data_IF_334993123353
#
_entry.id   IF_334993123353
#
_cell.length_a   1.000
_cell.length_b   1.000
_cell.length_c   1.000
_cell.angle_alpha   90.00
_cell.angle_beta   90.00
_cell.angle_gamma   90.00
#
_symmetry.space_group_name_H-M   'P 1'
#
loop_
_entity.id
_entity.type
_entity.pdbx_description
1 polymer ?
#
# COMPACT_ATOMS: atom_id res chain seq x y z
N UNK A 1 15.04 23.10 -13.63
CA UNK A 1 15.51 22.35 -12.42
C UNK A 1 15.14 20.82 -13.19
N UNK A 2 16.20 19.80 -13.59
CA UNK A 2 16.27 18.40 -13.89
C UNK A 2 16.43 17.63 -12.94
N UNK A 3 15.41 16.68 -13.04
CA UNK A 3 15.82 14.92 -11.96
C UNK A 3 14.65 14.60 -11.43
N UNK A 4 14.03 13.77 -12.70
CA UNK A 4 14.17 12.50 -11.94
C UNK A 4 14.41 11.90 -11.12
N UNK A 5 13.42 10.83 -10.73
CA UNK A 5 14.18 9.03 -10.22
C UNK A 5 13.38 8.13 -10.35
N UNK A 6 12.75 7.15 -11.01
CA UNK A 6 11.92 5.92 -10.81
C UNK A 6 12.40 5.17 -9.59
N UNK A 7 11.44 4.99 -8.65
CA UNK A 7 11.58 3.81 -7.88
C UNK A 7 11.16 2.65 -8.18
N UNK A 8 11.94 2.05 -8.76
CA UNK A 8 11.97 0.76 -9.52
C UNK A 8 12.64 -0.05 -8.30
N UNK A 9 11.85 -1.23 -7.77
CA UNK A 9 12.33 -2.35 -6.69
C UNK A 9 12.65 -3.80 -7.02
N UNK A 10 13.59 -3.90 -7.66
CA UNK A 10 14.19 -5.19 -8.09
C UNK A 10 15.30 -5.68 -6.87
N UNK A 11 14.21 -6.36 -6.35
CA UNK A 11 15.09 -7.42 -5.67
C UNK A 11 15.53 -9.08 -5.74
N UNK A 12 16.74 -8.84 -5.96
CA UNK A 12 17.95 -9.51 -6.34
C UNK A 12 17.60 -10.64 -4.70
N UNK A 13 17.15 -11.99 -4.94
CA UNK A 13 17.75 -12.61 -3.97
C UNK A 13 17.58 -14.26 -4.64
N UNK A 14 19.26 -14.71 -4.86
CA UNK A 14 19.60 -15.82 -5.14
C UNK A 14 20.56 -16.39 -3.74
N UNK A 15 20.26 -17.82 -3.22
CA UNK A 15 21.52 -18.55 -3.15
C UNK A 15 21.40 -20.02 -3.65
N UNK A 16 22.20 -20.11 -3.89
CA UNK A 16 23.42 -21.30 -4.35
C UNK A 16 22.73 -22.58 -3.67
N UNK A 17 23.14 -24.06 -5.14
CA UNK A 17 22.70 -24.90 -5.16
C UNK A 17 23.70 -25.60 -4.20
N UNK A 18 22.80 -26.94 -3.75
CA UNK A 18 23.82 -27.53 -2.91
C UNK A 18 23.75 -28.53 -4.19
N UNK A 19 25.14 -29.24 -4.38
CA UNK A 19 25.44 -29.90 -4.93
C UNK A 19 26.57 -31.10 -4.09
N UNK A 20 25.58 -32.74 -4.03
CA UNK A 20 26.10 -33.96 -3.31
C UNK A 20 26.55 -34.46 -4.53
N UNK A 21 28.04 -34.79 -4.72
CA UNK A 21 28.26 -36.03 -5.65
C UNK A 21 27.73 -37.15 -5.44
N UNK A 22 26.72 -37.50 -6.86
CA UNK A 22 26.42 -38.81 -7.01
C UNK A 22 28.09 -39.66 -7.74
N UNK A 23 29.06 -40.01 -6.51
CA UNK A 23 30.37 -41.01 -6.97
C UNK A 23 29.34 -42.92 -7.81
N UNK A 24 30.15 -43.22 -8.46
CA UNK A 24 29.32 -44.46 -8.89
C UNK A 24 29.92 -45.33 -7.73
N UNK A 25 29.44 -45.68 -6.76
CA UNK A 25 29.39 -46.63 -5.66
C UNK A 25 29.69 -48.10 -6.43
N UNK A 26 30.58 -48.81 -6.78
CA UNK A 26 30.95 -49.88 -7.45
C UNK A 26 30.27 -51.03 -6.57
N UNK A 27 29.15 -51.07 -6.60
CA UNK A 27 28.87 -52.68 -5.60
C UNK A 27 29.09 -53.56 -6.30
N UNK A 28 28.97 -54.54 -5.04
CA UNK A 28 30.23 -55.58 -5.30
C UNK A 28 29.53 -56.53 -6.48
N UNK A 29 30.12 -57.31 -7.37
CA UNK A 29 29.41 -58.51 -7.88
C UNK A 29 28.95 -59.43 -7.02
N UNK A 30 27.51 -59.02 -6.91
CA UNK A 30 26.69 -60.57 -6.00
C UNK A 30 26.69 -61.55 -6.63
N UNK A 31 27.14 -62.50 -6.46
CA UNK A 31 26.95 -63.82 -6.89
C UNK A 31 26.09 -64.00 -6.27
N UNK A 32 24.60 -63.71 -6.78
CA UNK A 32 23.16 -64.37 -6.46
C UNK A 32 22.68 -65.99 -7.09
N UNK A 33 23.72 -66.58 -6.25
CA UNK A 33 23.55 -68.28 -6.16
C UNK A 33 22.02 -68.12 -5.19
N UNK A 34 21.33 -68.00 -6.29
CA UNK A 34 19.86 -67.88 -6.02
C UNK A 34 19.46 -69.15 -5.28
N UNK A 35 18.51 -69.44 -3.99
CA UNK A 35 18.54 -71.00 -3.22
C UNK A 35 18.07 -72.31 -4.33
N UNK A 36 17.92 -71.70 -5.63
CA UNK A 36 17.71 -72.73 -6.08
C UNK A 36 19.46 -73.16 -7.21
N UNK A 37 19.58 -72.07 -7.46
CA UNK A 37 21.21 -72.46 -8.39
C UNK A 37 22.33 -72.94 -6.87
N UNK A 38 22.26 -72.96 -5.50
CA UNK A 38 22.65 -73.44 -4.73
C UNK A 38 22.20 -75.50 -4.46
N UNK A 39 20.91 -75.30 -4.59
CA UNK A 39 20.17 -76.43 -4.74
C UNK A 39 20.46 -77.49 -5.51
N UNK A 40 20.89 -76.71 -7.21
CA UNK A 40 21.14 -77.82 -7.96
C UNK A 40 22.19 -78.31 -8.38
N UNK A 41 23.42 -77.55 -7.59
CA UNK A 41 24.58 -78.00 -7.61
C UNK A 41 25.22 -78.70 -6.26
N UNK A 42 23.92 -78.60 -5.22
CA UNK A 42 24.18 -79.60 -4.03
C UNK A 42 23.20 -80.83 -4.43
N UNK A 43 22.66 -81.11 -4.89
CA UNK A 43 21.78 -82.23 -6.01
C UNK A 43 22.55 -83.14 -6.69
N UNK A 44 23.54 -81.89 -7.71
CA UNK A 44 24.84 -82.57 -9.01
C UNK A 44 25.89 -83.20 -8.02
N UNK A 45 25.98 -82.65 -6.81
CA UNK A 45 27.32 -83.16 -6.24
C UNK A 45 26.78 -84.54 -5.55
N UNK A 46 25.49 -84.73 -4.89
CA UNK A 46 25.44 -86.16 -3.82
C UNK A 46 24.83 -87.11 -5.05
N UNK A 47 24.51 -86.24 -6.25
CA UNK A 47 24.42 -87.74 -7.20
C UNK A 47 25.87 -88.40 -7.73
N UNK A 48 27.11 -87.51 -7.57
CA UNK A 48 28.35 -87.96 -8.09
C UNK A 48 29.09 -88.51 -6.90
N UNK A 49 28.75 -88.05 -5.63
CA UNK A 49 28.56 -89.32 -4.14
C UNK A 49 28.61 -90.61 -4.74
N UNK A 50 26.89 -90.70 -4.99
CA UNK A 50 25.82 -91.91 -4.72
C UNK A 50 26.98 -92.65 -5.73
N UNK A 51 27.09 -92.16 -7.20
CA UNK A 51 27.84 -93.25 -8.26
C UNK A 51 29.24 -93.75 -8.22
N UNK A 52 30.14 -92.59 -7.36
CA UNK A 52 31.56 -92.92 -6.77
C UNK A 52 31.64 -93.47 -5.53
N UNK A 53 30.54 -93.83 -4.98
CA UNK A 53 30.11 -94.78 -3.80
C UNK A 53 29.73 -96.51 -4.37
N UNK A 54 29.32 -96.36 -5.66
CA UNK A 54 28.75 -97.34 -6.01
C UNK A 54 29.63 -98.06 -7.02
N UNK A 55 30.55 -97.28 -7.92
CA UNK A 55 31.65 -97.55 -8.52
C UNK A 55 33.13 -98.14 -7.27
N UNK A 56 33.12 -97.76 -6.27
CA UNK A 56 33.82 -97.96 -5.42
C UNK A 56 33.17 -99.71 -4.43
N UNK A 57 32.23 -99.57 -4.49
CA UNK A 57 32.10 -101.19 -4.00
C UNK A 57 31.85 -102.44 -4.85
N UNK A 58 31.56 -101.60 -6.47
CA UNK A 58 31.99 -102.80 -7.65
C UNK A 58 33.60 -103.08 -7.78
N UNK A 59 34.39 -101.73 -7.90
CA UNK A 59 36.08 -102.41 -7.20
C UNK A 59 36.18 -103.04 -6.37
N UNK A 60 35.55 -102.64 -5.30
CA UNK A 60 35.87 -104.03 -3.86
C UNK A 60 35.72 -105.53 -4.11
N UNK A 61 34.18 -105.64 -5.27
CA UNK A 61 33.56 -106.59 -5.34
C UNK A 61 34.12 -107.65 -6.62
N UNK A 62 34.93 -107.03 -7.77
CA UNK A 62 36.14 -106.99 -8.61
C UNK A 62 37.55 -107.78 -7.83
N UNK A 63 37.93 -106.74 -6.56
CA UNK A 63 38.59 -107.53 -6.11
C UNK A 63 38.83 -109.19 -5.19
N UNK A 64 37.90 -109.34 -4.95
CA UNK A 64 36.85 -110.55 -4.32
C UNK A 64 37.68 -111.77 -5.15
N UNK A 65 38.91 -112.25 -5.29
CA UNK A 65 38.79 -113.43 -6.18
C UNK A 65 38.20 -114.67 -5.78
N UNK A 66 37.72 -115.12 -6.74
CA UNK A 66 36.70 -116.23 -6.16
C UNK A 66 37.05 -117.52 -5.43
N UNK A 67 36.46 -118.70 -5.17
CA UNK A 67 36.30 -119.99 -4.94
C UNK A 67 37.06 -120.06 -3.14
N UNK A 68 35.66 -121.08 -2.49
CA UNK A 68 36.32 -121.87 -1.31
C UNK A 68 36.82 -121.08 -0.53
N UNK A 69 35.58 -121.05 0.39
CA UNK A 69 35.55 -121.69 2.19
C UNK A 69 34.29 -121.92 2.52
N UNK A 70 34.46 -123.31 1.98
CA UNK A 70 33.75 -124.75 2.95
C UNK A 70 33.69 -124.30 4.62
N UNK A 71 32.65 -125.08 5.04
CA UNK A 71 32.62 -125.38 6.53
C UNK A 71 34.15 -125.40 7.32
N UNK A 72 34.34 -124.41 8.36
CA UNK A 72 34.89 -125.17 9.37
C UNK A 72 34.94 -123.77 10.28
N UNK A 73 33.95 -124.06 12.07
CA UNK A 73 34.46 -123.22 13.07
C UNK A 73 35.59 -124.63 13.85
N UNK A 74 36.27 -124.55 14.94
CA UNK A 74 35.77 -123.62 15.53
C UNK A 74 36.93 -122.84 16.10
N UNK A 75 37.92 -122.11 17.45
CA UNK A 75 37.34 -122.43 18.94
C UNK A 75 37.90 -121.28 19.45
N UNK A 76 38.30 -121.73 21.23
CA UNK A 76 37.95 -120.14 21.66
C UNK A 76 39.52 -120.54 22.54
N UNK A 77 39.76 -119.40 23.39
CA UNK A 77 41.09 -119.34 24.63
C UNK A 77 41.04 -120.15 25.67
N UNK A 78 42.41 -119.93 25.82
CA UNK A 78 42.86 -121.37 26.76
C UNK A 78 42.03 -121.66 28.17
N UNK A 79 41.75 -122.82 28.64
CA UNK A 79 42.35 -123.33 30.14
C UNK A 79 43.58 -124.09 29.69
N UNK A 80 44.59 -124.21 30.81
CA UNK A 80 45.64 -125.19 31.15
C UNK A 80 45.21 -126.82 31.65
N UNK A 81 45.86 -127.47 31.93
CA UNK A 81 46.89 -127.97 31.02
C UNK A 81 47.54 -129.89 30.81
N UNK A 82 48.08 -130.35 29.17
CA UNK A 82 48.60 -131.20 29.28
C UNK A 82 49.99 -131.77 28.24
N UNK A 83 51.07 -131.93 28.22
CA UNK A 83 51.47 -132.19 26.95
C UNK A 83 51.94 -131.87 26.06
N UNK A 84 53.14 -130.85 26.15
CA UNK A 84 54.58 -131.04 24.93
C UNK A 84 54.65 -130.31 23.86
N UNK A 85 54.72 -129.28 23.63
CA UNK A 85 56.56 -128.84 22.77
C UNK A 85 56.35 -128.98 21.78
N UNK A 86 56.76 -128.82 20.40
CA UNK A 86 58.21 -128.40 19.79
C UNK A 86 57.70 -126.98 18.44
N UNK A 87 58.90 -125.92 18.65
CA UNK A 87 58.83 -125.28 17.94
C UNK A 87 59.67 -125.95 16.40
N UNK A 88 58.93 -124.82 15.74
CA UNK A 88 59.41 -124.44 13.96
C UNK A 88 59.02 -123.22 13.39
N UNK A 89 60.24 -122.28 13.23
CA UNK A 89 59.64 -121.25 12.86
C UNK A 89 59.75 -121.04 11.02
N UNK A 90 58.56 -120.75 10.38
CA UNK A 90 58.79 -120.82 8.78
C UNK A 90 59.31 -119.66 8.84
N UNK A 91 60.45 -119.86 7.87
CA UNK A 91 60.79 -119.00 6.52
C UNK A 91 60.06 -118.02 5.67
N UNK A 92 60.10 -116.69 5.58
CA UNK A 92 60.11 -116.44 4.49
C UNK A 92 61.08 -116.69 3.20
N UNK A 93 60.47 -117.45 2.52
CA UNK A 93 61.41 -117.25 1.14
C UNK A 93 60.76 -117.14 -0.43
N UNK A 94 61.08 -116.28 -1.23
CA UNK A 94 60.55 -116.16 -2.76
C UNK A 94 59.98 -115.28 -3.14
N UNK A 95 60.53 -113.87 -3.26
CA UNK A 95 60.44 -112.93 -4.10
C UNK A 95 58.70 -112.03 -4.74
N UNK A 96 58.54 -111.21 -4.55
CA UNK A 96 57.39 -110.44 -5.38
C UNK A 96 57.79 -108.91 -5.19
N UNK A 97 58.96 -108.35 -5.09
CA UNK A 97 59.51 -107.02 -5.09
C UNK A 97 58.75 -105.57 -5.76
N UNK A 98 57.38 -105.72 -6.31
CA UNK A 98 56.20 -104.84 -6.84
C UNK A 98 55.18 -104.55 -5.88
N UNK A 99 54.50 -105.77 -5.13
CA UNK A 99 53.12 -105.35 -4.74
C UNK A 99 53.38 -104.32 -3.02
N UNK A 100 54.21 -104.02 -2.98
CA UNK A 100 54.05 -103.29 -1.65
C UNK A 100 53.99 -101.99 -2.32
N UNK A 101 54.68 -101.53 -3.00
CA UNK A 101 54.67 -99.81 -3.14
C UNK A 101 53.45 -99.60 -3.89
N UNK A 102 52.28 -101.00 -4.46
CA UNK A 102 51.27 -100.26 -4.87
C UNK A 102 49.74 -100.45 -3.95
N UNK A 103 50.36 -100.92 -3.04
CA UNK A 103 49.98 -101.27 -1.96
C UNK A 103 49.49 -99.93 -0.59
N UNK A 104 50.85 -99.40 -0.86
CA UNK A 104 50.77 -98.15 0.13
C UNK A 104 50.62 -96.70 -0.25
N UNK A 105 50.32 -96.88 -2.15
CA UNK A 105 49.93 -96.13 -2.84
C UNK A 105 48.14 -95.81 -2.90
N UNK A 106 47.40 -96.88 -2.88
CA UNK A 106 46.23 -97.41 -2.54
C UNK A 106 45.95 -96.87 -0.93
N UNK A 107 46.44 -97.21 -0.39
CA UNK A 107 45.78 -96.53 1.46
C UNK A 107 46.12 -95.23 1.35
N UNK A 108 47.34 -94.44 0.67
CA UNK A 108 47.59 -93.15 0.21
C UNK A 108 46.64 -92.41 -0.47
N UNK A 109 46.03 -92.94 -1.50
CA UNK A 109 44.66 -92.86 -2.35
C UNK A 109 43.53 -92.64 -1.15
N UNK A 110 43.30 -93.81 -0.58
CA UNK A 110 42.15 -93.74 0.23
C UNK A 110 42.28 -92.59 1.30
N UNK A 111 43.43 -92.29 2.24
CA UNK A 111 43.41 -91.30 3.11
C UNK A 111 43.17 -89.71 2.35
N UNK A 112 43.66 -89.65 1.40
CA UNK A 112 44.05 -88.47 0.68
C UNK A 112 42.47 -88.21 0.13
N UNK A 113 41.34 -89.30 -0.31
CA UNK A 113 39.74 -89.38 -0.39
C UNK A 113 38.79 -89.39 0.75
N UNK A 114 39.32 -90.16 1.55
CA UNK A 114 39.00 -89.80 2.71
C UNK A 114 38.95 -88.15 3.41
N UNK A 115 39.91 -87.51 3.48
CA UNK A 115 40.32 -86.04 3.97
C UNK A 115 39.57 -85.00 2.76
N UNK A 116 39.24 -85.31 1.78
CA UNK A 116 38.49 -84.50 0.81
C UNK A 116 37.17 -84.86 1.39
N UNK A 117 36.92 -85.69 1.26
CA UNK A 117 35.21 -86.03 1.82
C UNK A 117 35.47 -85.53 2.99
N UNK A 118 35.58 -85.55 4.05
CA UNK A 118 35.42 -84.68 5.43
C UNK A 118 35.24 -83.57 5.28
N UNK A 119 36.72 -82.93 4.54
CA UNK A 119 36.53 -81.07 3.95
C UNK A 119 35.41 -81.28 3.44
N UNK A 120 34.51 -81.80 2.68
CA UNK A 120 33.69 -81.72 1.73
C UNK A 120 32.46 -81.49 3.10
N UNK A 121 32.20 -82.51 4.03
CA UNK A 121 31.01 -82.69 4.69
C UNK A 121 31.04 -81.94 6.22
N UNK A 122 32.19 -81.17 6.51
CA UNK A 122 32.54 -79.93 6.88
C UNK A 122 31.77 -78.68 6.03
N UNK A 123 32.05 -78.33 5.04
CA UNK A 123 31.75 -77.22 4.30
C UNK A 123 29.98 -77.68 4.30
N UNK A 124 29.86 -78.96 3.80
CA UNK A 124 27.83 -78.95 3.83
C UNK A 124 27.49 -78.60 5.00
N UNK A 125 27.98 -78.89 6.28
CA UNK A 125 27.57 -79.14 7.65
C UNK A 125 27.73 -77.13 8.04
N UNK A 126 28.52 -76.65 7.61
CA UNK A 126 28.65 -75.38 7.69
C UNK A 126 27.59 -74.04 6.90
N UNK A 127 27.52 -75.05 5.56
CA UNK A 127 25.96 -74.36 4.68
C UNK A 127 24.58 -74.71 5.28
N UNK A 128 24.44 -75.71 5.92
CA UNK A 128 23.30 -76.48 6.37
C UNK A 128 23.01 -75.37 7.82
N UNK A 129 24.11 -74.98 8.29
CA UNK A 129 23.51 -74.02 9.74
C UNK A 129 23.70 -72.95 9.29
N UNK A 130 24.44 -72.28 7.94
CA UNK A 130 23.74 -70.73 7.62
C UNK A 130 22.28 -70.64 7.49
N UNK A 131 22.19 -72.17 6.49
CA UNK A 131 20.63 -71.81 5.72
C UNK A 131 19.81 -71.84 6.45
N UNK A 132 20.05 -72.87 7.77
CA UNK A 132 18.86 -72.81 8.91
C UNK A 132 18.77 -71.28 9.81
N UNK A 133 20.24 -71.10 10.23
CA UNK A 133 20.01 -69.54 10.67
C UNK A 133 19.11 -68.29 10.07
N UNK A 134 19.57 -68.61 8.50
CA UNK A 134 19.30 -67.58 7.81
C UNK A 134 17.35 -67.40 7.82
N UNK A 135 17.12 -69.12 7.50
CA UNK A 135 15.45 -69.11 7.41
C UNK A 135 14.67 -68.67 8.50
N UNK A 136 15.86 -68.83 10.23
CA UNK A 136 14.85 -68.66 11.40
C UNK A 136 15.12 -67.05 11.41
N UNK A 137 16.12 -66.63 11.20
CA UNK A 137 16.26 -64.68 11.11
C UNK A 137 15.09 -64.38 10.13
N UNK A 138 14.94 -65.01 9.19
CA UNK A 138 13.92 -64.80 7.63
C UNK A 138 12.30 -63.85 9.04
N UNK A 139 11.42 -64.98 9.50
CA UNK A 139 10.58 -63.96 9.97
C UNK A 139 10.72 -62.92 10.58
N UNK A 140 11.63 -62.90 11.66
CA UNK A 140 12.06 -61.73 12.35
C UNK A 140 12.60 -60.36 11.42
N UNK A 141 13.30 -60.58 10.51
CA UNK A 141 13.41 -59.25 9.54
C UNK A 141 12.13 -58.67 9.04
N UNK A 142 11.33 -59.72 8.32
CA UNK A 142 10.03 -59.62 8.03
C UNK A 142 8.93 -59.11 8.89
N UNK A 143 8.84 -59.74 10.55
CA UNK A 143 8.52 -58.43 11.31
C UNK A 143 8.63 -57.27 10.95
N UNK A 144 9.76 -57.08 11.64
CA UNK A 144 10.51 -55.54 11.13
C UNK A 144 10.19 -54.47 10.58
N UNK A 145 10.43 -55.32 9.19
CA UNK A 145 10.07 -54.43 7.85
C UNK A 145 8.64 -54.53 7.83
N UNK A 146 7.66 -55.02 8.34
CA UNK A 146 6.95 -54.71 8.36
C UNK A 146 6.40 -54.16 9.19
N UNK A 147 6.21 -54.02 10.36
CA UNK A 147 6.49 -52.69 11.52
C UNK A 147 6.34 -51.47 11.11
N UNK A 148 7.77 -51.65 10.67
CA UNK A 148 8.27 -50.23 10.07
C UNK A 148 7.34 -49.61 8.61
N UNK A 149 7.21 -50.36 7.83
CA UNK A 149 6.05 -50.25 6.85
C UNK A 149 4.64 -49.65 7.70
N UNK A 150 4.49 -50.12 8.69
CA UNK A 150 2.92 -49.58 9.02
C UNK A 150 3.41 -48.56 9.94
N UNK A 151 4.49 -48.17 10.45
CA UNK A 151 4.72 -46.80 11.58
C UNK A 151 4.50 -45.73 10.33
N UNK A 152 5.24 -45.84 9.39
CA UNK A 152 5.62 -44.48 8.11
C UNK A 152 4.08 -44.82 7.10
N UNK A 153 3.64 -45.60 7.10
CA UNK A 153 1.93 -45.63 6.75
C UNK A 153 1.00 -44.68 7.35
N UNK A 154 1.29 -45.16 8.81
CA UNK A 154 0.49 -44.30 10.12
C UNK A 154 0.77 -42.74 10.07
N UNK A 155 2.16 -42.64 10.13
CA UNK A 155 2.43 -41.10 10.07
C UNK A 155 2.38 -40.45 8.58
N UNK A 156 2.29 -41.24 7.51
CA UNK A 156 1.76 -40.18 6.49
C UNK A 156 0.09 -40.09 6.22
N UNK A 157 -0.68 -41.29 6.67
CA UNK A 157 -1.59 -40.55 6.82
C UNK A 157 -2.22 -39.77 7.76
N UNK A 158 -1.72 -39.29 8.97
CA UNK A 158 -1.53 -38.31 10.10
C UNK A 158 -1.28 -36.99 9.60
N UNK A 159 -0.14 -36.80 8.63
CA UNK A 159 0.00 -35.70 7.71
C UNK A 159 -0.69 -35.30 6.41
N UNK A 160 -1.09 -36.46 5.79
CA UNK A 160 -2.53 -36.48 4.60
C UNK A 160 -3.47 -35.37 5.17
N UNK A 161 -4.21 -36.53 6.80
CA UNK A 161 -5.37 -35.53 7.38
C UNK A 161 -4.85 -33.78 8.09
N UNK A 162 -3.54 -33.87 8.27
CA UNK A 162 -3.17 -32.32 8.86
C UNK A 162 -3.12 -31.16 7.13
N UNK A 163 -2.31 -31.89 6.45
CA UNK A 163 -2.84 -31.50 5.33
C UNK A 163 -4.12 -30.72 4.66
N UNK A 164 -4.77 -31.65 5.02
CA UNK A 164 -6.30 -31.82 4.34
C UNK A 164 -6.94 -31.04 5.16
N UNK A 165 -6.61 -30.77 6.30
CA UNK A 165 -7.35 -29.54 7.54
C UNK A 165 -7.01 -28.03 7.07
N UNK A 166 -5.22 -27.98 7.01
CA UNK A 166 -5.10 -26.86 6.45
C UNK A 166 -5.11 -26.44 5.07
N UNK A 167 -5.56 -27.00 4.39
CA UNK A 167 -6.08 -26.64 2.61
C UNK A 167 -7.48 -26.58 3.11
N UNK A 168 -8.00 -26.94 4.40
CA UNK A 168 -9.48 -25.94 4.01
C UNK A 168 -9.50 -24.90 4.99
N UNK A 169 -8.64 -24.52 5.49
CA UNK A 169 -8.08 -23.39 6.57
C UNK A 169 -8.28 -22.40 5.77
N UNK A 170 -7.34 -22.81 5.16
CA UNK A 170 -6.58 -21.50 4.19
C UNK A 170 -7.73 -21.14 2.65
N UNK A 171 -7.99 -22.56 2.49
CA UNK A 171 -9.47 -21.77 1.59
C UNK A 171 -10.62 -20.95 2.06
N UNK A 172 -10.92 -21.02 3.53
CA UNK A 172 -11.92 -20.29 3.96
C UNK A 172 -11.20 -19.16 4.48
N UNK A 173 -9.88 -18.83 5.01
CA UNK A 173 -9.07 -17.49 5.25
C UNK A 173 -9.39 -16.83 3.82
N UNK A 174 -9.05 -17.59 2.68
CA UNK A 174 -8.78 -16.87 1.28
C UNK A 174 -10.16 -16.65 1.16
N UNK A 175 -11.22 -17.09 0.97
CA UNK A 175 -12.82 -16.47 1.03
C UNK A 175 -12.88 -15.24 1.98
N UNK A 176 -12.72 -15.46 3.30
CA UNK A 176 -13.17 -14.21 3.90
C UNK A 176 -12.07 -13.00 3.48
N UNK A 177 -10.79 -13.20 3.59
CA UNK A 177 -10.34 -12.05 2.99
C UNK A 177 -11.14 -11.44 1.46
N UNK A 178 -11.52 -12.63 0.28
CA UNK A 178 -12.13 -11.88 -0.48
C UNK A 178 -13.45 -11.23 0.03
N UNK A 179 -14.36 -11.36 0.96
CA UNK A 179 -15.64 -11.20 1.07
C UNK A 179 -14.87 -9.30 1.91
N UNK A 180 -13.94 -9.50 2.40
CA UNK A 180 -13.87 -8.53 2.80
C UNK A 180 -13.10 -7.28 2.02
N UNK A 181 -12.26 -7.49 0.84
CA UNK A 181 -12.17 -6.81 -0.42
C UNK A 181 -12.59 -6.42 -1.14
N UNK A 182 -14.13 -7.33 -1.45
CA UNK A 182 -15.53 -6.85 -2.47
C UNK A 182 -15.92 -6.11 -1.45
N UNK A 183 -16.36 -5.81 -0.01
CA UNK A 183 -16.72 -4.98 0.99
C UNK A 183 -15.92 -3.87 1.08
N UNK A 184 -14.78 -3.15 0.93
CA UNK A 184 -13.84 -2.26 1.07
C UNK A 184 -14.39 -1.67 -0.29
N UNK A 185 -14.03 -2.37 -1.36
CA UNK A 185 -14.46 -1.91 -3.15
C UNK A 185 -15.46 -1.18 -3.16
N UNK A 186 -16.29 -2.21 -2.32
CA UNK A 186 -18.02 -1.36 -2.84
C UNK A 186 -18.40 -0.24 -2.05
N UNK A 187 -17.50 0.01 -1.04
CA UNK A 187 -17.42 1.27 0.16
C UNK A 187 -16.81 2.37 -0.63
N UNK A 188 -15.38 2.10 -0.93
CA UNK A 188 -14.69 2.96 -2.18
C UNK A 188 -15.70 3.43 -3.32
N UNK A 189 -16.29 3.06 -4.20
CA UNK A 189 -17.15 2.90 -4.98
C UNK A 189 -18.52 3.74 -4.38
N UNK A 190 -18.78 3.62 -3.55
CA UNK A 190 -19.81 4.36 -2.66
C UNK A 190 -19.32 5.62 -2.25
N UNK A 191 -18.35 5.88 -2.32
CA UNK A 191 -18.06 7.31 -1.24
C UNK A 191 -17.08 8.01 -2.66
N UNK A 192 -16.64 7.57 -3.37
CA UNK A 192 -16.05 8.28 -4.69
C UNK A 192 -16.87 9.31 -5.30
N UNK A 193 -18.42 9.10 -5.03
CA UNK A 193 -19.28 10.21 -5.92
C UNK A 193 -19.72 11.14 -5.18
N UNK A 194 -19.43 10.93 -3.74
CA UNK A 194 -19.89 12.23 -2.65
C UNK A 194 -18.41 12.94 -2.39
N UNK A 195 -17.35 12.49 -2.51
CA UNK A 195 -16.10 13.18 -2.40
C UNK A 195 -15.76 14.14 -3.36
N UNK A 196 -15.95 13.39 -4.78
CA UNK A 196 -16.06 14.25 -5.79
C UNK A 196 -17.39 15.53 -5.80
N UNK A 197 -18.10 15.24 -6.01
CA UNK A 197 -19.32 16.01 -5.39
C UNK A 197 -19.02 17.11 -4.37
N UNK A 198 -18.36 16.94 -3.15
CA UNK A 198 -17.95 17.80 -1.95
C UNK A 198 -16.70 18.28 -2.48
N UNK A 199 -15.79 17.84 -3.41
CA UNK A 199 -14.71 18.82 -3.95
C UNK A 199 -15.17 19.93 -5.28
N UNK A 200 -15.74 19.51 -5.44
CA UNK A 200 -16.67 20.53 -6.95
C UNK A 200 -17.49 21.21 -6.24
N UNK A 201 -18.20 21.02 -5.02
CA UNK A 201 -18.89 21.86 -4.05
C UNK A 201 -18.01 22.98 -3.46
N UNK A 202 -16.72 22.84 -2.70
CA UNK A 202 -15.69 23.34 -2.60
C UNK A 202 -14.84 24.47 -3.25
N UNK A 203 -14.71 23.76 -4.08
CA UNK A 203 -14.38 24.73 -5.48
C UNK A 203 -14.89 26.27 -6.06
N UNK A 204 -16.59 25.43 -5.88
CA UNK A 204 -17.78 26.77 -6.51
C UNK A 204 -17.81 27.63 -4.82
N UNK A 205 -17.61 27.01 -3.86
CA UNK A 205 -17.72 27.86 -2.92
C UNK A 205 -16.34 28.89 -2.75
N UNK A 206 -15.46 28.30 -3.25
CA UNK A 206 -13.99 29.77 -2.99
C UNK A 206 -14.36 30.39 -4.04
N UNK A 207 -15.06 30.50 -5.02
CA UNK A 207 -15.05 31.17 -6.13
C UNK A 207 -16.03 32.10 -5.62
N UNK A 208 -17.32 31.68 -5.45
CA UNK A 208 -18.41 32.70 -4.56
C UNK A 208 -17.65 33.47 -3.55
N UNK A 209 -16.76 33.18 -2.73
CA UNK A 209 -16.62 33.61 -1.61
C UNK A 209 -15.17 34.89 -1.70
N UNK A 210 -14.73 34.84 -3.46
CA UNK A 210 -13.91 35.71 -3.86
C UNK A 210 -14.60 36.36 -4.66
N UNK A 211 -16.01 36.49 -5.56
CA UNK A 211 -16.62 37.49 -6.06
C UNK A 211 -17.60 38.34 -4.98
N UNK A 212 -17.70 37.53 -3.93
CA UNK A 212 -18.12 38.41 -2.53
C UNK A 212 -16.82 39.13 -2.08
N UNK A 213 -15.92 39.07 -2.24
CA UNK A 213 -14.53 39.61 -1.38
C UNK A 213 -14.41 41.31 -2.21
N UNK A 214 -14.71 40.65 -3.66
CA UNK A 214 -14.34 41.61 -5.24
C UNK A 214 -15.64 42.75 -4.94
N UNK A 215 -16.60 41.85 -4.45
CA UNK A 215 -18.07 43.19 -4.51
C UNK A 215 -18.15 44.16 -3.06
N UNK A 216 -17.49 43.15 -2.08
CA UNK A 216 -16.78 43.87 -0.86
C UNK A 216 -16.39 45.32 -1.07
N UNK A 217 -15.21 45.09 -1.66
CA UNK A 217 -14.09 45.93 -1.67
C UNK A 217 -14.90 46.90 -2.98
N UNK A 218 -15.62 46.77 -3.65
CA UNK A 218 -16.07 47.69 -5.17
C UNK A 218 -17.18 48.55 -4.12
N UNK A 219 -17.77 47.72 -3.31
CA UNK A 219 -18.91 49.10 -2.52
C UNK A 219 -18.26 49.63 -1.42
N UNK A 220 -17.36 49.30 -0.92
CA UNK A 220 -16.23 50.06 0.09
C UNK A 220 -16.03 51.32 -0.56
N UNK A 221 -15.49 51.57 -2.05
CA UNK A 221 -14.52 52.13 -2.74
C UNK A 221 -15.84 53.43 -3.17
N UNK A 222 -17.16 52.97 -3.39
CA UNK A 222 -18.09 53.79 -3.64
C UNK A 222 -18.84 54.48 -2.35
N UNK A 223 -18.61 53.98 -1.34
CA UNK A 223 -19.31 54.50 -0.27
C UNK A 223 -18.29 55.11 0.65
N UNK A 224 -16.95 54.96 0.51
CA UNK A 224 -15.75 56.09 0.49
C UNK A 224 -15.71 57.31 -0.26
N UNK A 225 -16.22 57.07 -1.75
CA UNK A 225 -16.31 58.56 -2.47
C UNK A 225 -17.32 58.95 -2.22
N UNK A 226 -18.53 57.99 -2.07
CA UNK A 226 -19.59 59.47 -1.49
C UNK A 226 -19.69 59.82 -0.32
N UNK A 227 -18.93 59.60 0.89
CA UNK A 227 -18.90 60.65 1.78
C UNK A 227 -18.00 61.48 1.35
N UNK A 228 -16.67 61.19 0.34
CA UNK A 228 -15.92 62.73 -0.04
C UNK A 228 -16.92 63.56 -0.62
N UNK A 229 -17.55 63.26 -1.36
CA UNK A 229 -19.26 64.21 -2.27
C UNK A 229 -19.59 64.88 -0.82
N UNK A 230 -20.18 63.98 0.00
CA UNK A 230 -21.03 64.50 0.92
C UNK A 230 -20.57 65.75 1.50
N UNK A 231 -18.91 65.33 1.88
CA UNK A 231 -18.03 66.64 2.71
C UNK A 231 -17.81 67.79 1.88
N UNK A 232 -17.80 67.37 0.41
CA UNK A 232 -17.71 68.79 -0.52
C UNK A 232 -18.94 69.70 -0.49
N UNK A 233 -19.93 69.03 -1.05
CA UNK A 233 -21.14 69.70 -1.02
C UNK A 233 -21.42 70.11 0.27
N UNK A 234 -21.63 69.82 2.05
CA UNK A 234 -21.45 70.32 2.96
C UNK A 234 -20.82 71.50 2.98
N UNK A 235 -19.78 71.67 2.65
CA UNK A 235 -18.37 72.79 2.43
C UNK A 235 -19.16 73.97 1.62
N UNK A 236 -19.19 73.16 0.28
CA UNK A 236 -20.12 74.50 -0.69
C UNK A 236 -21.73 74.87 -0.07
N UNK A 237 -21.96 74.31 0.70
CA UNK A 237 -23.60 74.84 0.96
C UNK A 237 -23.65 75.33 2.40
N UNK A 238 -22.35 75.12 3.30
CA UNK A 238 -21.75 76.30 4.42
C UNK A 238 -21.44 77.64 3.83
N UNK A 239 -20.28 77.40 2.30
CA UNK A 239 -20.05 78.95 1.72
C UNK A 239 -21.38 79.87 1.32
N UNK A 240 -22.32 78.98 0.55
CA UNK A 240 -23.57 79.58 0.14
C UNK A 240 -24.09 79.99 1.20
N UNK A 241 -24.45 79.72 2.21
CA UNK A 241 -25.52 80.04 3.43
C UNK A 241 -24.70 81.27 3.77
N UNK A 242 -23.23 81.36 4.21
CA UNK A 242 -22.65 82.88 4.43
C UNK A 242 -22.82 83.74 3.66
N UNK A 243 -22.69 83.74 2.21
CA UNK A 243 -22.30 84.72 1.38
C UNK A 243 -24.44 84.87 1.05
N UNK A 244 -25.80 84.14 0.83
CA UNK A 244 -26.67 84.70 1.12
C UNK A 244 -26.73 85.67 2.68
N UNK A 245 -26.52 84.98 3.90
CA UNK A 245 -26.64 86.11 4.81
C UNK A 245 -26.18 87.27 4.65
N UNK A 246 -24.66 87.13 4.14
CA UNK A 246 -24.42 88.54 4.00
C UNK A 246 -25.15 89.54 2.66
N UNK A 247 -25.68 88.81 1.61
CA UNK A 247 -26.37 89.66 0.85
C UNK A 247 -27.77 89.93 1.11
N UNK A 248 -28.40 89.24 2.03
CA UNK A 248 -29.61 89.52 3.00
C UNK A 248 -29.81 90.72 3.99
N UNK A 249 -28.15 90.70 4.39
CA UNK A 249 -27.82 92.04 5.73
C UNK A 249 -27.64 93.10 4.42
N UNK A 250 -26.78 92.85 3.17
CA UNK A 250 -27.20 94.10 2.10
C UNK A 250 -28.68 94.72 1.76
N UNK A 251 -28.85 93.63 1.45
CA UNK A 251 -30.49 94.44 1.12
C UNK A 251 -31.23 94.92 1.80
N UNK A 252 -30.95 94.59 3.34
CA UNK A 252 -31.54 95.44 4.72
C UNK A 252 -31.11 96.79 4.73
N UNK A 253 -30.01 96.84 4.21
CA UNK A 253 -29.16 97.97 4.73
C UNK A 253 -29.53 98.55 3.44
N UNK A 254 -29.50 98.37 1.99
CA UNK A 254 -30.12 98.91 1.54
C UNK A 254 -31.48 100.11 1.42
N UNK A 255 -32.16 98.65 1.66
CA UNK A 255 -33.73 99.10 2.37
C UNK A 255 -33.82 100.12 2.83
N UNK A 256 -33.07 100.04 4.36
CA UNK A 256 -32.68 101.03 5.37
C UNK A 256 -32.79 102.39 4.74
N UNK A 257 -32.09 102.55 3.39
CA UNK A 257 -31.35 104.07 3.30
C UNK A 257 -32.13 104.04 2.37
N UNK A 258 -32.94 103.77 1.18
CA UNK A 258 -33.90 103.91 0.34
C UNK A 258 -35.84 104.32 0.95
N UNK A 259 -35.46 103.61 2.38
CA UNK A 259 -36.54 104.24 3.22
C UNK A 259 -36.48 105.95 3.14
N UNK A 260 -35.36 106.15 4.36
CA UNK A 260 -34.64 107.43 4.49
C UNK A 260 -34.40 108.53 3.24
N UNK A 261 -34.26 108.08 2.23
CA UNK A 261 -34.62 108.96 0.81
C UNK A 261 -35.81 109.37 0.45
N UNK A 262 -36.55 108.47 1.25
CA UNK A 262 -38.18 108.28 0.22
C UNK A 262 -38.85 109.43 1.46
N UNK A 263 -38.29 109.66 2.87
CA UNK A 263 -38.72 110.57 3.87
C UNK A 263 -38.00 111.62 3.27
N UNK A 264 -36.95 112.22 3.22
CA UNK A 264 -36.38 113.17 2.64
C UNK A 264 -36.63 113.64 1.14
N UNK A 265 -37.63 112.71 0.22
CA UNK A 265 -38.24 113.07 -1.17
C UNK A 265 -39.13 113.69 -0.33
N UNK A 266 -40.16 113.12 0.33
CA UNK A 266 -41.29 113.68 0.97
C UNK A 266 -41.64 114.90 1.01
N UNK A 267 -40.65 115.16 2.26
CA UNK A 267 -39.96 116.62 3.13
C UNK A 267 -39.84 117.77 2.15
N UNK A 268 -39.19 117.46 1.11
CA UNK A 268 -38.93 118.46 -0.10
C UNK A 268 -39.47 118.61 -0.76
N UNK A 269 -40.33 117.62 -1.19
CA UNK A 269 -41.88 117.57 -2.09
C UNK A 269 -42.91 118.57 -0.91
N UNK A 270 -43.01 118.46 0.18
CA UNK A 270 -44.21 119.88 1.22
C UNK A 270 -43.50 121.14 0.66
N UNK A 271 -41.84 121.28 1.44
CA UNK A 271 -41.51 122.14 1.33
C UNK A 271 -41.40 123.10 0.32
N UNK A 272 -41.57 122.40 -1.19
CA UNK A 272 -42.02 122.97 -2.59
C UNK A 272 -43.00 123.14 -2.53
N UNK A 273 -44.18 122.98 -2.14
CA UNK A 273 -45.44 123.24 -2.43
C UNK A 273 -45.66 124.10 -1.51
N UNK A 274 -44.96 124.31 0.10
CA UNK A 274 -45.28 125.62 0.80
C UNK A 274 -44.77 126.90 0.30
N UNK A 275 -43.47 126.29 -0.64
CA UNK A 275 -42.86 127.40 -1.30
C UNK A 275 -44.10 128.13 -2.17
N UNK A 276 -44.03 127.17 -2.67
CA UNK A 276 -45.09 127.77 -4.24
C UNK A 276 -46.18 128.63 -3.72
N UNK A 277 -46.78 127.67 -2.96
CA UNK A 277 -48.12 128.88 -2.12
C UNK A 277 -47.39 130.04 -1.20
N UNK A 278 -46.40 129.77 -0.99
CA UNK A 278 -45.78 131.18 -0.23
C UNK A 278 -45.43 132.72 -1.32
N UNK A 279 -44.91 131.58 -2.87
CA UNK A 279 -44.56 132.67 -3.73
C UNK A 279 -45.85 133.53 -4.15
N UNK A 280 -47.21 132.48 -4.17
CA UNK A 280 -48.51 132.95 -5.05
C UNK A 280 -48.93 134.30 -4.18
N UNK A 281 -49.01 133.19 -2.80
CA UNK A 281 -49.82 134.84 -1.89
C UNK A 281 -48.81 135.99 -2.01
N UNK A 282 -47.80 135.77 -2.01
CA UNK A 282 -46.57 137.20 -2.32
C UNK A 282 -46.96 138.01 -3.54
N UNK A 283 -47.20 137.17 -5.07
CA UNK A 283 -47.78 137.58 -5.89
C UNK A 283 -49.13 138.22 -6.15
N UNK A 284 -49.50 137.12 -5.48
CA UNK A 284 -51.29 138.14 -5.27
C UNK A 284 -50.96 139.55 -4.26
N UNK A 285 -50.86 139.53 -2.83
CA UNK A 285 -50.31 140.78 -2.43
C UNK A 285 -49.27 142.02 -3.27
N UNK A 286 -48.62 141.51 -4.37
CA UNK A 286 -47.91 142.56 -4.82
C UNK A 286 -49.07 143.13 -6.05
N UNK A 287 -49.62 142.20 -5.91
CA UNK A 287 -51.03 142.73 -7.36
C UNK A 287 -51.88 143.66 -6.83
N UNK A 288 -51.93 143.40 -5.38
CA UNK A 288 -52.99 144.53 -4.35
C UNK A 288 -52.06 145.93 -4.46
N UNK A 289 -50.94 145.67 -3.98
CA UNK A 289 -50.59 146.92 -3.97
C UNK A 289 -50.21 147.39 -5.06
N UNK A 290 -49.95 147.13 -6.02
CA UNK A 290 -50.05 147.82 -7.24
C UNK A 290 -50.66 148.26 -7.98
N UNK A 291 -52.30 147.66 -7.77
CA UNK A 291 -53.69 148.21 -7.80
C UNK A 291 -53.89 149.59 -7.00
N UNK A 292 -53.27 149.06 -5.20
CA UNK A 292 -53.72 150.22 -4.66
C UNK A 292 -52.21 151.64 -4.99
N UNK A 293 -51.66 151.47 -5.22
CA UNK A 293 -50.60 152.27 -5.77
C UNK A 293 -51.08 153.53 -7.18
N UNK A 294 -52.04 152.34 -8.08
CA UNK A 294 -52.71 152.75 -9.30
C UNK A 294 -53.85 153.61 -8.65
N UNK A 295 -54.66 153.68 -8.19
CA UNK A 295 -55.64 154.00 -7.76
C UNK A 295 -55.26 155.78 -6.90
N UNK A 296 -53.76 155.09 -6.03
CA UNK A 296 -53.34 156.24 -5.38
C UNK A 296 -52.62 157.53 -6.16
N UNK A 297 -52.08 156.86 -7.47
CA UNK A 297 -51.97 157.49 -8.76
C UNK A 297 -53.13 158.25 -9.47
N UNK A 298 -53.94 157.50 -9.59
CA UNK A 298 -55.15 158.58 -9.82
C UNK A 298 -55.76 159.30 -9.15
N UNK A 299 -55.60 158.95 -7.70
CA UNK A 299 -55.97 160.22 -7.04
C UNK A 299 -55.04 160.98 -6.53
N UNK A 300 -54.16 160.97 -6.68
CA UNK A 300 -53.51 162.30 -6.71
C UNK A 300 -53.47 162.68 -7.87
N UNK A 301 -53.68 162.34 -9.15
CA UNK A 301 -53.80 163.10 -10.61
C UNK A 301 -55.04 164.13 -10.52
N UNK A 302 -56.13 163.05 -9.79
CA UNK A 302 -57.52 163.98 -9.86
C UNK A 302 -57.36 165.22 -8.90
N UNK A 303 -56.70 165.16 -7.55
CA UNK A 303 -56.30 166.40 -6.65
C UNK A 303 -55.82 167.21 -7.31
N UNK A 304 -54.27 166.80 -8.10
CA UNK A 304 -53.87 167.52 -9.06
C UNK A 304 -54.64 168.74 -9.95
N UNK A 305 -55.32 168.28 -10.89
CA UNK A 305 -55.95 168.44 -11.81
C UNK A 305 -57.56 169.59 -11.11
N UNK A 306 -58.09 168.76 -9.81
CA UNK A 306 -58.88 169.74 -9.26
C UNK A 306 -57.83 171.01 -8.45
N UNK A 307 -57.03 171.09 -7.62
CA UNK A 307 -55.98 172.08 -7.82
C UNK A 307 -55.70 173.52 -8.65
N UNK A 308 -55.30 172.42 -9.57
CA UNK A 308 -55.47 173.59 -11.14
C UNK A 308 -57.16 174.25 -11.50
N UNK A 309 -57.68 173.17 -11.17
CA UNK A 309 -59.00 173.91 -11.84
C UNK A 309 -59.45 175.17 -10.39
N UNK A 310 -58.67 174.84 -8.98
CA UNK A 310 -59.04 175.65 -8.26
C UNK A 310 -57.97 177.22 -8.68
N UNK A 311 -57.01 176.92 -8.70
CA UNK A 311 -56.31 177.94 -9.84
C UNK A 311 -56.99 178.84 -10.37
N UNK A 312 -57.15 178.42 -11.61
CA UNK A 312 -57.93 178.89 -12.65
C UNK A 312 -59.06 179.62 -12.31
N UNK A 313 -60.15 178.76 -11.52
CA UNK A 313 -61.00 179.80 -11.10
C UNK A 313 -60.53 180.90 -10.11
N UNK A 314 -59.27 180.95 -9.37
CA UNK A 314 -59.21 182.27 -8.64
C UNK A 314 -58.59 183.14 -9.59
N UNK A 315 -57.75 182.89 -10.39
CA UNK A 315 -57.54 183.47 -11.71
C UNK A 315 -58.66 184.17 -12.74
N UNK A 316 -59.68 183.79 -12.72
CA UNK A 316 -60.64 184.09 -13.35
C UNK A 316 -61.74 185.16 -12.37
N UNK A 317 -60.96 185.74 -11.09
CA UNK A 317 -61.48 186.57 -10.15
C UNK A 317 -61.06 187.36 -9.58
N UNK A 318 -59.94 187.78 -10.76
CA UNK A 318 -58.99 188.91 -10.57
C UNK A 318 -58.55 189.99 -11.88
#
# INVERSE_FOLDING_TARGET
VITSILGGNISYFLPLPFTTLSGPILSPTHINSTASETFTVLQQRMRIVEEQTSSLRDDLIMLNYGEKRGHLEPPKGLEEPSSQKLFGPIKNEVICSGKTDFLWKNCEFLVNRMCHLESLIQSLKMNIFHMQTEKDLNPQKTAFLKDRLNTIQEEHSKDLKLLHLEVMNLRQQLKDVREEEDKAQDEVQSLTAPVKVASETKDTAAIIEEELKTTKRKMNLKIQELRRQLAQEKHFRESLEKSESVMLLKIQEMGSIVEEERKQVHILQQNCVALRSSMQATQELLAQEQQKKEELEMAISQFKSDLSMNIDARMLFH
#
